data_IF_841042608904
#
_entry.id   IF_841042608904
#
_cell.length_a   1.000
_cell.length_b   1.000
_cell.length_c   1.000
_cell.angle_alpha   90.00
_cell.angle_beta   90.00
_cell.angle_gamma   90.00
#
_symmetry.space_group_name_H-M   'P 1'
#
loop_
_entity.id
_entity.type
_entity.pdbx_description
1 polymer ?
#
# COMPACT_ATOMS: atom_id res chain seq x y z
N UNK A 1 20.36 -8.94 13.65
CA UNK A 1 19.27 -7.82 13.20
C UNK A 1 18.95 -7.19 13.89
N UNK A 2 18.61 -5.92 13.66
CA UNK A 2 17.59 -4.96 14.04
C UNK A 2 16.31 -5.05 14.10
N UNK A 3 15.12 -5.89 14.56
CA UNK A 3 13.84 -5.44 14.80
C UNK A 3 13.77 -4.43 14.47
N UNK A 4 13.45 -3.81 13.43
CA UNK A 4 12.25 -2.96 13.51
C UNK A 4 11.30 -2.96 14.45
N UNK A 5 11.18 -1.97 15.64
CA UNK A 5 10.71 -1.44 16.65
C UNK A 5 9.19 -1.01 16.19
N UNK A 6 8.10 -2.27 16.51
CA UNK A 6 6.97 -1.84 15.93
C UNK A 6 6.16 -0.36 16.67
N UNK A 7 5.22 0.09 15.68
CA UNK A 7 4.86 1.20 16.43
C UNK A 7 3.36 0.61 16.72
N UNK A 8 2.79 0.14 15.66
CA UNK A 8 0.96 -0.27 15.66
C UNK A 8 1.04 -1.36 16.45
N UNK A 9 0.28 -1.61 17.90
CA UNK A 9 0.39 -2.92 17.87
C UNK A 9 -0.73 -3.96 16.91
N UNK A 10 0.01 -5.00 16.64
CA UNK A 10 -0.24 -6.24 15.54
C UNK A 10 -2.06 -6.32 15.82
N UNK A 11 -2.53 -6.25 16.75
CA UNK A 11 -4.27 -6.71 16.70
C UNK A 11 -5.33 -5.60 15.75
N UNK A 12 -4.55 -4.50 16.51
CA UNK A 12 -5.00 -2.86 16.00
C UNK A 12 -4.81 -2.75 14.33
N UNK A 13 -3.52 -2.55 14.22
CA UNK A 13 -3.27 -3.13 12.56
C UNK A 13 -3.68 -3.82 11.96
N UNK A 14 -4.05 -5.14 12.61
CA UNK A 14 -4.91 -6.41 11.70
C UNK A 14 -6.25 -5.79 11.76
N UNK A 15 -7.19 -5.56 13.14
CA UNK A 15 -8.21 -5.37 13.11
C UNK A 15 -8.50 -3.75 11.93
N UNK A 16 -8.02 -3.01 11.78
CA UNK A 16 -8.21 -1.63 10.91
C UNK A 16 -8.03 -1.96 9.36
N UNK A 17 -6.85 -3.36 8.92
CA UNK A 17 -7.02 -3.63 7.66
C UNK A 17 -7.87 -4.50 7.43
N UNK A 18 -8.77 -5.06 8.46
CA UNK A 18 -9.85 -5.69 7.99
C UNK A 18 -11.01 -5.12 8.30
N UNK A 19 -11.06 -4.13 8.51
CA UNK A 19 -12.39 -2.54 8.78
C UNK A 19 -12.41 -1.97 7.29
N UNK A 20 -10.77 -1.96 6.82
CA UNK A 20 -10.95 -1.39 5.44
C UNK A 20 -11.47 -2.28 4.36
N UNK A 21 -10.86 -4.13 4.68
CA UNK A 21 -11.50 -4.49 3.57
C UNK A 21 -12.62 -4.78 3.61
N UNK A 22 -13.85 -4.69 4.70
CA UNK A 22 -14.56 -4.98 4.83
C UNK A 22 -15.81 -4.04 4.03
N UNK A 23 -15.15 -2.38 4.31
CA UNK A 23 -15.62 -1.67 3.96
C UNK A 23 -15.50 -1.14 2.11
N UNK A 24 -14.28 -1.29 1.90
CA UNK A 24 -13.57 -1.12 0.57
C UNK A 24 -14.49 -2.14 -0.51
N UNK A 25 -15.28 -1.12 -1.47
CA UNK A 25 -15.47 -2.29 -2.68
C UNK A 25 -14.46 -2.32 -3.90
N UNK A 26 -14.29 -3.01 -4.26
CA UNK A 26 -12.96 -3.90 -5.10
C UNK A 26 -12.94 -2.28 -6.32
N UNK A 27 -11.50 -2.41 -6.23
CA UNK A 27 -11.49 -0.94 -7.52
C UNK A 27 -11.64 -1.33 -8.77
N UNK A 28 -13.40 -1.17 -9.24
CA UNK A 28 -13.51 -1.30 -10.35
C UNK A 28 -12.53 -0.85 -11.78
N UNK A 29 -12.90 -0.98 -12.40
CA UNK A 29 -11.85 -0.47 -13.93
C UNK A 29 -12.88 1.02 -14.41
N UNK A 30 -13.84 1.04 -13.73
CA UNK A 30 -14.84 2.04 -13.90
C UNK A 30 -13.75 3.39 -13.16
N UNK A 31 -13.09 4.03 -13.40
CA UNK A 31 -12.26 5.31 -13.24
C UNK A 31 -12.50 6.53 -14.62
N UNK A 32 -13.59 5.88 -15.13
CA UNK A 32 -13.51 7.26 -15.97
C UNK A 32 -15.56 7.55 -15.94
N UNK A 33 -15.88 8.07 -15.18
CA UNK A 33 -17.64 8.35 -15.05
C UNK A 33 -17.81 10.03 -14.28
N UNK A 34 -17.94 10.77 -14.97
CA UNK A 34 -18.55 11.79 -14.43
C UNK A 34 -19.66 11.73 -13.22
N UNK A 35 -19.51 12.69 -12.66
CA UNK A 35 -20.83 12.54 -11.97
C UNK A 35 -22.21 12.57 -12.27
N UNK A 36 -23.45 11.70 -12.19
CA UNK A 36 -24.76 12.20 -12.61
C UNK A 36 -25.48 11.61 -11.18
N UNK A 37 -25.97 12.58 -10.94
CA UNK A 37 -27.15 12.49 -9.82
C UNK A 37 -28.22 11.26 -9.80
N UNK A 38 -28.26 10.45 -9.17
CA UNK A 38 -29.23 9.66 -8.71
C UNK A 38 -29.14 9.13 -7.39
N UNK A 39 -30.26 9.56 -6.58
CA UNK A 39 -30.23 8.73 -5.44
C UNK A 39 -30.72 6.95 -5.49
N UNK A 40 -29.58 6.63 -5.41
CA UNK A 40 -29.40 5.07 -5.15
C UNK A 40 -29.53 4.56 -3.56
N UNK A 41 -29.67 3.20 -3.40
CA UNK A 41 -29.63 2.85 -2.06
C UNK A 41 -28.15 3.43 -1.33
N UNK A 42 -28.43 3.95 0.13
CA UNK A 42 -27.42 4.62 0.81
C UNK A 42 -26.24 4.01 0.68
N UNK A 43 -25.16 4.95 0.15
CA UNK A 43 -23.67 4.47 -0.18
C UNK A 43 -23.11 3.92 1.49
N UNK A 44 -22.69 3.16 1.72
CA UNK A 44 -21.95 1.92 2.46
C UNK A 44 -21.04 3.45 3.15
N UNK A 45 -21.24 3.34 4.42
CA UNK A 45 -20.43 4.20 5.65
C UNK A 45 -19.14 4.38 4.57
N UNK A 46 -18.45 5.57 4.31
CA UNK A 46 -16.91 5.50 4.00
C UNK A 46 -16.15 5.31 5.11
N UNK A 47 -15.24 4.15 5.10
CA UNK A 47 -14.29 3.75 6.12
C UNK A 47 -13.76 5.23 6.66
N UNK A 48 -13.26 5.16 7.88
CA UNK A 48 -12.95 6.50 8.61
C UNK A 48 -11.45 6.08 8.31
N UNK A 49 -10.96 7.83 8.01
CA UNK A 49 -9.69 8.04 7.66
C UNK A 49 -8.66 7.28 8.36
N UNK A 50 -8.95 7.37 9.60
CA UNK A 50 -7.70 6.63 10.79
C UNK A 50 -7.92 5.45 10.77
N UNK A 51 -8.87 5.08 10.50
CA UNK A 51 -8.65 3.15 10.05
C UNK A 51 -7.40 3.41 8.96
N UNK A 52 -7.80 4.02 7.96
CA UNK A 52 -7.28 3.72 6.65
C UNK A 52 -5.60 4.19 7.34
N UNK A 53 -5.23 5.07 8.24
CA UNK A 53 -3.75 5.54 8.49
C UNK A 53 -3.56 4.39 8.77
N UNK A 54 -4.43 3.81 9.93
CA UNK A 54 -3.71 2.85 10.70
C UNK A 54 -3.48 1.54 10.32
N UNK A 55 -4.17 1.16 9.15
CA UNK A 55 -4.11 0.14 7.85
C UNK A 55 -2.79 0.11 7.30
N UNK A 56 -2.90 1.32 6.46
CA UNK A 56 -1.57 1.00 5.82
C UNK A 56 -0.04 1.72 6.58
N UNK A 57 -0.50 2.33 7.48
CA UNK A 57 1.03 1.98 8.40
C UNK A 57 1.45 0.94 8.99
N UNK A 58 0.18 0.46 9.32
CA UNK A 58 0.50 -1.13 10.28
C UNK A 58 1.66 -2.22 8.90
N UNK A 59 0.67 -2.28 7.42
CA UNK A 59 1.12 -2.94 6.69
C UNK A 59 2.63 -2.64 5.95
N UNK A 60 2.51 -1.46 5.70
CA UNK A 60 4.66 -0.73 5.91
C UNK A 60 5.10 -1.59 6.41
N UNK A 61 4.88 -1.18 8.11
CA UNK A 61 6.04 -1.77 8.94
C UNK A 61 5.79 -3.81 8.72
N UNK A 62 4.97 -4.28 8.14
CA UNK A 62 4.90 -5.43 7.79
C UNK A 62 5.94 -5.99 6.83
N UNK A 63 5.91 -4.78 5.97
CA UNK A 63 6.98 -5.41 4.97
C UNK A 63 8.14 -5.30 5.35
N UNK A 64 8.66 -4.32 6.07
CA UNK A 64 10.11 -3.77 6.35
C UNK A 64 10.33 -5.19 7.31
N UNK A 65 8.86 -5.55 8.40
CA UNK A 65 9.66 -7.12 9.26
C UNK A 65 10.18 -7.57 8.24
N UNK A 66 9.25 -8.28 6.78
CA UNK A 66 9.10 -9.74 6.41
C UNK A 66 10.46 -9.20 5.53
N UNK A 67 10.65 -8.11 5.31
CA UNK A 67 12.14 -7.88 4.30
C UNK A 67 12.92 -6.73 4.52
N UNK A 68 13.32 -6.95 5.92
CA UNK A 68 14.33 -5.48 6.35
C UNK A 68 14.93 -5.17 4.94
N UNK A 69 15.37 -4.12 5.24
CA UNK A 69 16.49 -3.02 4.56
C UNK A 69 16.57 -1.92 3.81
N UNK A 70 17.49 -1.50 3.53
CA UNK A 70 17.37 0.10 2.95
C UNK A 70 17.52 0.38 1.38
N UNK A 71 17.28 -0.88 0.38
CA UNK A 71 17.68 -0.54 -0.99
C UNK A 71 16.16 -0.01 -1.74
N UNK A 72 15.05 -0.68 -1.32
CA UNK A 72 13.33 0.35 -1.92
C UNK A 72 13.02 0.84 -0.65
N UNK A 73 12.63 1.60 -1.20
CA UNK A 73 11.81 2.88 -0.40
C UNK A 73 10.08 2.86 -0.81
N UNK A 74 9.02 2.53 -0.52
CA UNK A 74 7.75 2.58 -0.34
C UNK A 74 6.77 3.68 0.10
N UNK A 75 6.57 4.42 -0.76
CA UNK A 75 5.40 5.97 -0.12
C UNK A 75 3.74 5.54 -0.60
N UNK A 76 3.11 5.96 0.56
CA UNK A 76 1.69 5.72 0.33
C UNK A 76 1.59 7.20 0.93
N UNK A 77 1.69 8.22 0.26
CA UNK A 77 0.95 9.22 0.68
C UNK A 77 -0.33 9.48 1.16
N UNK A 78 -1.12 10.81 2.00
CA UNK A 78 -0.47 10.97 3.10
C UNK A 78 -0.14 10.38 3.68
N UNK A 79 0.15 9.23 4.05
CA UNK A 79 0.09 8.33 5.39
C UNK A 79 1.32 7.96 6.22
N UNK A 80 2.12 7.52 5.01
CA UNK A 80 3.50 7.19 5.61
C UNK A 80 4.34 6.36 4.61
N UNK A 81 5.68 6.04 4.61
CA UNK A 81 7.29 5.51 4.40
C UNK A 81 7.49 4.73 5.23
N UNK A 82 7.98 3.77 4.59
CA UNK A 82 8.85 2.64 5.10
C UNK A 82 9.86 2.39 3.99
N UNK A 83 11.28 1.96 4.04
CA UNK A 83 12.44 1.21 3.66
C UNK A 83 12.25 0.00 4.05
N UNK A 84 12.34 -0.84 3.00
CA UNK A 84 12.58 -2.68 2.65
C UNK A 84 13.58 -3.34 1.52
N UNK A 85 13.44 -4.08 2.04
CA UNK A 85 14.38 -4.84 0.85
C UNK A 85 16.01 -4.78 1.36
N UNK A 86 16.46 -5.98 1.68
CA UNK A 86 18.13 -5.47 2.00
C UNK A 86 18.59 -5.69 0.62
N UNK A 87 19.52 -4.83 0.16
CA UNK A 87 20.66 -4.25 -0.90
C UNK A 87 21.30 -3.36 -0.43
N UNK A 88 21.94 -3.12 -1.39
CA UNK A 88 22.87 -2.01 -1.45
C UNK A 88 21.65 -0.33 -1.57
N UNK A 89 22.40 0.51 -1.22
CA UNK A 89 21.40 1.85 -1.63
C UNK A 89 21.69 2.24 -2.73
N UNK A 90 20.87 3.29 -3.24
CA UNK A 90 21.20 3.59 -4.89
C UNK A 90 22.59 4.73 -4.73
N UNK A 91 23.38 4.69 -6.31
CA UNK A 91 24.41 5.32 -6.16
C UNK A 91 24.05 6.44 -6.98
N UNK A 92 25.37 7.41 -7.21
CA UNK A 92 25.01 8.55 -8.10
C UNK A 92 24.79 8.17 -9.43
N UNK A 93 24.31 8.63 -10.20
CA UNK A 93 23.52 7.95 -11.58
C UNK A 93 22.78 6.78 -11.85
N UNK A 94 22.70 6.42 -10.32
CA UNK A 94 21.44 5.01 -10.90
C UNK A 94 20.11 5.80 -9.90
N UNK A 95 18.95 5.61 -10.90
CA UNK A 95 17.77 5.86 -9.96
C UNK A 95 17.21 5.39 -8.91
N UNK A 96 16.93 5.78 -7.68
CA UNK A 96 16.87 5.57 -6.49
C UNK A 96 15.70 4.16 -6.79
N UNK A 97 15.92 3.04 -6.15
CA UNK A 97 14.25 1.72 -5.79
C UNK A 97 13.24 2.87 -4.51
N UNK A 98 12.15 3.48 -5.78
CA UNK A 98 11.59 3.81 -5.22
C UNK A 98 9.70 2.99 -5.74
N UNK A 99 8.67 2.97 -4.62
CA UNK A 99 7.73 2.46 -5.09
C UNK A 99 6.29 3.14 -4.52
N UNK A 100 5.56 4.21 -5.81
CA UNK A 100 5.09 5.15 -4.93
C UNK A 100 3.41 4.95 -5.00
N UNK A 101 2.58 4.69 -4.48
CA UNK A 101 0.34 4.54 -5.16
C UNK A 101 0.10 5.40 -3.68
N UNK A 102 -1.20 5.25 -4.17
CA UNK A 102 -2.41 5.74 -3.27
C UNK A 102 -2.84 5.31 -1.96
N UNK A 103 -3.65 5.22 -1.04
CA UNK A 103 -3.48 4.19 0.02
C UNK A 103 -4.35 3.28 -0.38
N UNK A 104 -5.69 3.36 -1.19
CA UNK A 104 -6.78 2.21 -1.98
C UNK A 104 -5.81 1.66 -3.07
N UNK A 105 -5.52 2.02 -3.81
CA UNK A 105 -4.60 1.07 -4.25
C UNK A 105 -3.48 0.47 -3.34
N UNK A 106 -2.73 0.35 -2.50
CA UNK A 106 -1.81 -0.09 -1.55
C UNK A 106 -2.83 -1.10 -0.83
N UNK A 107 -3.55 -0.48 -0.46
CA UNK A 107 -4.01 -1.64 0.50
C UNK A 107 -5.11 -3.16 -0.53
N UNK A 108 -5.39 -3.18 -1.27
CA UNK A 108 -5.69 -3.37 -2.47
C UNK A 108 -5.11 -4.37 -2.55
N UNK A 109 -3.43 -3.92 -2.88
CA UNK A 109 -2.69 -5.27 -2.90
C UNK A 109 -2.06 -5.96 -1.70
N UNK A 110 -1.92 -5.08 -0.59
CA UNK A 110 -1.64 -5.96 0.66
C UNK A 110 -2.45 -7.09 1.26
N UNK A 111 -3.74 -6.46 0.70
CA UNK A 111 -5.40 -7.61 0.84
C UNK A 111 -5.02 -8.34 -0.34
N UNK A 112 -4.56 -8.39 -1.55
CA UNK A 112 -4.98 -9.51 -2.48
C UNK A 112 -5.91 -9.23 -3.28
N UNK A 113 -6.62 -7.95 -3.52
CA UNK A 113 -7.56 -7.32 -3.87
C UNK A 113 -7.29 -7.30 -5.52
N UNK A 114 -5.89 -6.65 -5.81
CA UNK A 114 -4.97 -6.10 -6.70
C UNK A 114 -4.08 -6.60 -6.86
N UNK A 115 -3.79 -7.10 -7.94
CA UNK A 115 -2.02 -7.96 -7.91
C UNK A 115 -0.99 -6.79 -8.34
N UNK A 116 0.22 -6.67 -8.07
CA UNK A 116 0.82 -6.05 -8.61
C UNK A 116 1.08 -5.78 -9.93
N UNK A 117 0.87 -6.63 -10.59
CA UNK A 117 1.40 -6.80 -12.13
C UNK A 117 0.22 -6.06 -12.94
N UNK A 118 -1.25 -6.18 -12.14
CA UNK A 118 -1.93 -5.51 -12.68
C UNK A 118 -2.26 -3.92 -12.15
N UNK A 119 -1.71 -3.86 -10.97
CA UNK A 119 -1.40 -2.50 -10.24
C UNK A 119 -0.22 -1.63 -11.51
N UNK A 120 1.19 -1.95 -11.35
CA UNK A 120 1.56 -1.28 -12.26
C UNK A 120 1.30 -1.41 -13.82
N UNK A 121 0.66 -2.41 -14.48
CA UNK A 121 0.08 -2.15 -15.33
C UNK A 121 -0.81 -1.04 -15.83
N UNK A 122 -1.68 -0.72 -15.04
CA UNK A 122 -2.78 0.14 -14.95
C UNK A 122 -2.44 1.33 -14.41
N UNK A 123 -0.65 2.02 -14.28
CA UNK A 123 -0.35 2.99 -13.95
C UNK A 123 -0.69 3.19 -12.75
N UNK A 124 -1.47 2.38 -11.54
CA UNK A 124 -1.40 2.68 -10.41
C UNK A 124 -0.22 2.74 -9.19
N UNK A 125 0.64 2.29 -9.60
CA UNK A 125 1.91 2.32 -9.23
C UNK A 125 2.86 3.34 -9.76
N UNK A 126 3.76 3.93 -9.11
CA UNK A 126 4.76 4.33 -9.83
C UNK A 126 6.47 3.48 -9.06
N UNK A 127 6.45 2.69 -9.80
CA UNK A 127 7.63 2.14 -9.70
C UNK A 127 9.03 2.23 -10.36
N UNK A 128 9.64 3.12 -9.80
CA UNK A 128 11.37 3.27 -10.41
C UNK A 128 13.02 2.72 -9.56
N UNK A 129 13.63 2.72 -10.86
CA UNK A 129 15.26 1.22 -10.33
C UNK A 129 14.76 0.01 -10.72
N UNK A 130 15.64 -0.63 -10.35
CA UNK A 130 15.90 -1.93 -10.91
C UNK A 130 15.11 -3.19 -9.92
N UNK A 131 15.40 -2.43 -8.23
CA UNK A 131 14.59 -3.20 -7.61
C UNK A 131 13.26 -3.34 -6.58
N UNK A 132 12.77 -1.98 -7.52
CA UNK A 132 11.43 -1.38 -6.94
C UNK A 132 10.25 -2.61 -7.26
N UNK A 133 10.03 -4.05 -6.94
CA UNK A 133 9.64 -4.83 -7.17
C UNK A 133 8.84 -5.42 -5.71
N UNK A 134 8.05 -5.67 -5.26
CA UNK A 134 7.17 -6.25 -4.02
C UNK A 134 6.22 -7.10 -4.62
N UNK A 135 6.11 -7.54 -5.64
CA UNK A 135 4.94 -9.08 -6.15
C UNK A 135 6.20 -10.03 -5.68
N UNK A 136 7.32 -10.67 -4.91
CA UNK A 136 7.45 -11.67 -4.23
C UNK A 136 6.72 -11.47 -2.69
N UNK A 137 6.48 -10.03 -2.46
CA UNK A 137 6.00 -10.23 -0.96
C UNK A 137 4.72 -9.47 -0.70
N UNK A 138 3.76 -9.46 -1.80
CA UNK A 138 2.45 -8.98 -1.71
C UNK A 138 1.51 -10.10 -2.07
N UNK A 139 0.61 -10.82 -2.00
CA UNK A 139 0.12 -9.88 -0.90
C UNK A 139 0.54 -10.46 0.80
N UNK A 140 0.27 -9.06 1.95
CA UNK A 140 0.82 -9.17 3.46
C UNK A 140 -0.08 -10.45 3.87
#
# INVERSE_FOLDING_TARGET
MAIARRRIDPADGQAALNEWAAGAVPPSDAALAAPSAASGPAAPPAVPRSVIATAVRYSLEEVTARAPGNSVEVRVPPFGVTQCVEGPRHTRGTPPNVIECDAATWLAMVTGRLSWADAVGAGRVAASGLRADLSALLPL
#
